data_IF_080581007506
#
_entry.id   IF_080581007506
#
_cell.length_a   1.000
_cell.length_b   1.000
_cell.length_c   1.000
_cell.angle_alpha   90.00
_cell.angle_beta   90.00
_cell.angle_gamma   90.00
#
_symmetry.space_group_name_H-M   'P 1'
#
loop_
_entity.id
_entity.type
_entity.pdbx_description
1 polymer ?
#
# COMPACT_ATOMS: atom_id res chain seq x y z
N UNK A 1 -1.01 -20.12 -31.98
CA UNK A 1 -0.74 -20.38 -30.77
C UNK A 1 -0.26 -19.02 -29.21
N UNK A 2 -0.99 -18.42 -28.77
CA UNK A 2 -1.33 -17.51 -27.96
C UNK A 2 0.05 -17.34 -27.14
N UNK A 3 0.44 -16.48 -27.35
CA UNK A 3 2.18 -15.54 -26.15
C UNK A 3 1.72 -15.68 -25.12
N UNK A 4 0.41 -15.88 -24.45
CA UNK A 4 0.41 -16.12 -23.28
C UNK A 4 1.12 -17.21 -22.61
N UNK A 5 0.73 -18.59 -22.93
CA UNK A 5 1.54 -19.32 -22.45
C UNK A 5 2.91 -19.96 -22.65
N UNK A 6 3.32 -18.87 -23.20
CA UNK A 6 4.83 -18.76 -22.91
C UNK A 6 6.02 -17.82 -22.36
N UNK A 7 4.70 -16.35 -21.65
CA UNK A 7 4.67 -15.53 -21.00
C UNK A 7 4.56 -16.58 -19.13
N UNK A 8 3.77 -17.32 -18.96
CA UNK A 8 3.67 -17.78 -18.05
C UNK A 8 4.55 -19.33 -17.60
N UNK A 9 5.11 -19.52 -18.54
CA UNK A 9 6.24 -20.74 -18.27
C UNK A 9 7.46 -20.39 -17.74
N UNK A 10 7.72 -18.97 -17.59
CA UNK A 10 8.91 -17.99 -17.25
C UNK A 10 8.79 -18.23 -15.35
N UNK A 11 9.49 -19.01 -15.09
CA UNK A 11 9.45 -19.22 -13.24
C UNK A 11 9.31 -17.18 -13.10
N UNK A 12 10.31 -16.35 -13.07
CA UNK A 12 10.48 -15.08 -12.61
C UNK A 12 9.19 -14.36 -13.17
N UNK A 13 8.31 -14.83 -14.02
CA UNK A 13 7.61 -13.98 -14.58
C UNK A 13 6.25 -14.54 -13.35
N UNK A 14 6.21 -15.44 -13.40
CA UNK A 14 4.73 -16.49 -12.45
C UNK A 14 5.08 -15.87 -10.79
N UNK A 15 6.50 -15.70 -10.02
CA UNK A 15 7.01 -15.21 -9.03
C UNK A 15 6.66 -13.97 -8.56
N UNK A 16 6.25 -12.89 -9.80
CA UNK A 16 6.48 -11.69 -9.73
C UNK A 16 4.70 -11.58 -9.92
N UNK A 17 3.95 -12.17 -10.81
CA UNK A 17 2.60 -12.23 -10.74
C UNK A 17 1.98 -12.51 -9.15
N UNK A 18 2.61 -13.53 -9.02
CA UNK A 18 1.72 -14.16 -7.13
C UNK A 18 2.44 -13.10 -6.26
N UNK A 19 3.33 -12.92 -6.31
CA UNK A 19 3.95 -11.55 -5.35
C UNK A 19 3.36 -10.48 -5.86
N UNK A 20 2.82 -9.94 -7.01
CA UNK A 20 2.08 -8.50 -7.06
C UNK A 20 0.61 -9.01 -6.34
N UNK A 21 0.28 -10.27 -6.85
CA UNK A 21 -1.44 -10.76 -6.34
C UNK A 21 -1.31 -10.81 -4.72
N UNK A 22 -0.76 -11.37 -3.71
CA UNK A 22 -0.68 -11.43 -2.92
C UNK A 22 -0.52 -9.63 -2.49
N UNK A 23 0.55 -8.88 -2.70
CA UNK A 23 0.48 -7.70 -2.17
C UNK A 23 -0.82 -6.70 -2.66
N UNK A 24 -1.37 -7.00 -3.77
CA UNK A 24 -2.83 -6.40 -3.70
C UNK A 24 -3.91 -6.51 -2.89
N UNK A 25 -3.55 -8.32 -3.19
CA UNK A 25 -4.72 -9.13 -1.77
C UNK A 25 -4.50 -7.93 -0.37
N UNK A 26 -2.97 -8.00 0.20
CA UNK A 26 -2.73 -7.49 1.63
C UNK A 26 -3.63 -6.20 1.48
N UNK A 27 -3.14 -5.22 0.44
CA UNK A 27 -4.02 -3.85 0.38
C UNK A 27 -5.52 -3.56 0.43
N UNK A 28 -6.37 -4.71 0.04
CA UNK A 28 -7.10 -4.41 0.22
C UNK A 28 -7.97 -4.88 1.60
N UNK A 29 -6.84 -5.94 2.16
CA UNK A 29 -7.00 -6.16 3.71
C UNK A 29 -7.10 -4.99 4.96
N UNK A 30 -5.43 -4.34 4.23
CA UNK A 30 -5.31 -2.94 4.96
C UNK A 30 -6.64 -1.74 4.82
N UNK A 31 -6.65 -1.75 3.86
CA UNK A 31 -8.36 -0.88 3.45
C UNK A 31 -9.20 -0.98 4.65
N UNK A 32 -9.75 -2.43 4.82
CA UNK A 32 -10.80 -3.16 5.14
C UNK A 32 -10.50 -3.06 6.65
N UNK A 33 -9.27 -3.35 7.20
CA UNK A 33 -8.90 -3.31 8.35
C UNK A 33 -8.93 -1.76 9.23
N UNK A 34 -8.68 -0.54 8.36
CA UNK A 34 -8.24 0.96 8.78
C UNK A 34 -9.76 1.16 8.77
N UNK A 35 -11.33 0.83 7.32
CA UNK A 35 -11.92 1.39 7.53
C UNK A 35 -12.90 0.93 8.67
N UNK A 36 -12.75 -0.50 9.36
CA UNK A 36 -13.09 -0.99 10.63
C UNK A 36 -12.68 -0.41 11.78
N UNK A 37 -11.63 -0.08 11.84
CA UNK A 37 -10.56 0.76 13.06
C UNK A 37 -11.39 2.27 13.24
N UNK A 38 -11.59 2.49 12.03
CA UNK A 38 -12.06 3.98 11.99
C UNK A 38 -14.11 3.72 12.58
N UNK A 39 -14.41 2.62 11.93
CA UNK A 39 -15.83 2.48 12.50
C UNK A 39 -16.31 2.19 13.96
N UNK A 40 -14.74 1.73 14.91
CA UNK A 40 -14.92 0.80 15.87
C UNK A 40 -14.49 1.88 16.85
N UNK A 41 -13.28 2.62 16.28
CA UNK A 41 -12.39 4.04 17.83
C UNK A 41 -12.89 5.59 17.21
N UNK A 42 -13.47 5.73 16.28
CA UNK A 42 -14.13 6.88 15.15
C UNK A 42 -14.80 7.68 16.34
N UNK A 43 -14.84 8.86 16.86
CA UNK A 43 -15.83 10.04 17.03
C UNK A 43 -17.05 10.20 16.05
N UNK A 44 -18.10 10.42 16.50
CA UNK A 44 -19.67 9.96 15.67
C UNK A 44 -19.79 10.88 14.27
N UNK A 45 -19.11 11.56 14.06
CA UNK A 45 -18.45 11.87 12.58
C UNK A 45 -17.82 10.78 11.38
N UNK A 46 -18.34 9.90 11.57
CA UNK A 46 -18.48 8.46 10.53
C UNK A 46 -17.82 8.96 8.80
N UNK A 47 -18.56 9.68 8.30
CA UNK A 47 -18.47 10.08 6.83
C UNK A 47 -17.37 11.12 6.79
N UNK A 48 -16.66 11.73 7.49
CA UNK A 48 -15.49 12.47 7.49
C UNK A 48 -14.14 11.97 7.52
N UNK A 49 -14.17 11.10 8.41
CA UNK A 49 -12.81 10.22 8.42
C UNK A 49 -12.96 9.22 7.72
N UNK A 50 -13.33 8.62 6.83
CA UNK A 50 -13.83 8.20 6.15
C UNK A 50 -13.29 8.67 4.77
N UNK A 51 -13.99 9.47 4.57
CA UNK A 51 -13.48 10.42 3.30
C UNK A 51 -12.40 11.27 3.32
N UNK A 52 -11.53 11.68 4.35
CA UNK A 52 -10.14 11.73 4.82
C UNK A 52 -9.39 11.08 4.62
N UNK A 53 -9.45 9.77 5.02
CA UNK A 53 -8.75 8.33 4.63
C UNK A 53 -8.50 8.33 3.19
N UNK A 54 -9.70 8.17 2.35
CA UNK A 54 -9.67 8.35 0.86
C UNK A 54 -8.91 9.31 -0.13
N UNK A 55 -8.96 10.09 0.69
CA UNK A 55 -7.77 11.39 0.13
C UNK A 55 -6.50 11.53 0.46
N UNK A 56 -6.41 10.75 1.78
CA UNK A 56 -5.16 10.44 2.38
C UNK A 56 -4.13 9.46 1.55
N UNK A 57 -5.13 8.06 1.04
CA UNK A 57 -4.85 7.28 -0.04
C UNK A 57 -4.42 7.68 -1.05
N UNK A 58 -5.17 8.50 -1.56
CA UNK A 58 -4.74 9.08 -3.44
C UNK A 58 -3.96 10.11 -3.42
N UNK A 59 -3.84 11.10 -2.62
CA UNK A 59 -2.85 11.97 -2.43
C UNK A 59 -1.74 11.98 -2.82
N UNK A 60 -0.67 11.06 -2.08
CA UNK A 60 0.84 10.29 -2.36
C UNK A 60 0.38 9.68 -4.16
N UNK A 61 -0.53 8.97 -4.60
CA UNK A 61 -0.78 8.69 -5.71
C UNK A 61 -0.14 9.65 -7.40
N UNK A 62 -1.26 10.69 -6.52
CA UNK A 62 -1.57 11.78 -7.68
C UNK A 62 -0.44 12.56 -7.52
N UNK A 63 0.57 13.12 -6.61
CA UNK A 63 1.17 14.09 -6.34
C UNK A 63 2.88 13.08 -6.94
N UNK A 64 2.79 12.07 -6.83
CA UNK A 64 4.57 11.46 -6.61
C UNK A 64 4.13 10.17 -7.96
N UNK A 65 3.20 9.98 -8.43
CA UNK A 65 2.82 9.16 -9.60
C UNK A 65 3.54 9.72 -11.09
N UNK A 66 3.99 10.39 -11.69
CA UNK A 66 4.41 11.22 -12.78
C UNK A 66 6.03 11.19 -12.24
N UNK A 67 6.27 11.48 -10.77
CA UNK A 67 7.81 11.64 -10.44
C UNK A 67 8.23 9.88 -10.43
N UNK A 68 7.24 9.35 -10.17
CA UNK A 68 7.94 7.93 -10.01
C UNK A 68 8.07 6.89 -11.18
N UNK A 69 7.38 7.78 -12.13
CA UNK A 69 7.23 7.12 -13.71
C UNK A 69 8.92 7.31 -14.04
N UNK A 70 8.99 8.62 -14.21
CA UNK A 70 10.22 9.14 -14.40
C UNK A 70 11.72 8.19 -13.76
N UNK A 71 11.58 8.33 -12.44
CA UNK A 71 12.84 7.95 -11.80
C UNK A 71 13.19 6.29 -11.29
N UNK A 72 11.57 5.90 -11.75
CA UNK A 72 11.78 4.17 -12.12
C UNK A 72 12.41 3.65 -13.54
N UNK A 73 12.12 4.44 -14.33
CA UNK A 73 12.71 4.60 -15.91
C UNK A 73 14.24 4.26 -15.97
N UNK A 74 14.87 4.76 -15.00
CA UNK A 74 16.47 5.36 -14.59
C UNK A 74 17.11 4.33 -13.55
N UNK A 75 16.35 3.53 -13.19
CA UNK A 75 16.71 2.50 -11.68
C UNK A 75 16.63 1.30 -12.39
N UNK A 76 17.49 0.03 -11.84
CA UNK A 76 16.81 -1.00 -12.00
C UNK A 76 15.70 -1.53 -11.25
N UNK A 77 14.74 -1.57 -12.31
CA UNK A 77 13.40 -2.08 -11.86
C UNK A 77 12.82 -3.22 -10.93
N UNK A 78 14.09 -4.15 -10.85
CA UNK A 78 13.92 -5.15 -9.77
C UNK A 78 13.93 -4.66 -8.42
N UNK A 79 14.97 -4.13 -8.73
CA UNK A 79 15.14 -3.01 -7.16
C UNK A 79 14.84 -2.53 -6.50
N UNK A 80 13.91 -1.41 -7.37
CA UNK A 80 12.72 -0.80 -6.73
C UNK A 80 12.32 -1.66 -6.22
N UNK A 81 11.26 -2.47 -6.79
CA UNK A 81 10.27 -3.29 -6.57
C UNK A 81 10.42 -3.80 -5.22
N UNK A 82 11.90 -4.66 -5.04
CA UNK A 82 12.02 -5.27 -3.54
C UNK A 82 11.90 -4.62 -2.78
N UNK A 83 12.81 -2.98 -2.53
CA UNK A 83 12.53 -1.72 -2.17
C UNK A 83 11.48 -1.22 -1.35
N UNK A 84 10.39 -1.04 -2.52
CA UNK A 84 9.11 -1.05 -1.86
C UNK A 84 8.78 -2.03 -1.07
N UNK A 85 8.56 -3.06 -1.73
CA UNK A 85 7.81 -4.13 -1.13
C UNK A 85 8.21 -4.59 0.90
N UNK A 86 9.28 -4.25 0.73
CA UNK A 86 10.13 -4.31 1.90
C UNK A 86 9.82 -3.10 2.66
N UNK A 87 9.76 -1.39 2.35
CA UNK A 87 9.72 -0.98 2.84
C UNK A 87 8.31 -0.75 3.80
N UNK A 88 7.44 -1.24 2.35
CA UNK A 88 6.09 -0.95 2.76
C UNK A 88 5.33 -1.90 3.61
N UNK A 89 5.68 -3.16 3.83
CA UNK A 89 5.77 -4.58 4.74
C UNK A 89 6.02 -3.73 5.98
N UNK A 90 7.15 -3.37 6.54
CA UNK A 90 7.99 -2.66 7.84
C UNK A 90 6.72 -1.32 8.66
N UNK A 91 6.30 -0.95 7.49
CA UNK A 91 5.08 0.31 7.74
C UNK A 91 4.13 -0.32 8.08
N UNK A 92 3.36 -1.16 7.27
CA UNK A 92 2.25 -1.65 8.07
C UNK A 92 2.47 -2.60 9.25
N UNK A 93 3.34 -3.44 9.17
CA UNK A 93 4.09 -3.84 10.82
C UNK A 93 3.71 -3.35 11.68
N UNK A 94 4.14 -1.54 11.67
CA UNK A 94 4.33 -0.49 12.83
C UNK A 94 2.81 -0.15 13.27
N UNK A 95 1.92 -0.04 12.34
CA UNK A 95 0.93 0.23 12.28
C UNK A 95 0.37 -0.23 13.76
N UNK A 96 0.04 -1.74 13.84
CA UNK A 96 -0.79 -1.90 15.33
C UNK A 96 0.74 -1.79 16.68
N UNK A 97 1.91 -1.90 16.40
CA UNK A 97 2.75 -1.20 17.27
C UNK A 97 2.58 0.17 17.77
N UNK A 98 2.60 1.45 16.69
CA UNK A 98 2.17 2.19 17.25
C UNK A 98 0.81 2.53 17.60
N UNK A 99 -0.54 1.92 17.13
CA UNK A 99 -1.86 2.01 17.87
C UNK A 99 -1.83 1.44 19.31
N UNK A 100 -1.15 0.39 19.72
CA UNK A 100 -0.57 0.00 21.26
C UNK A 100 -0.02 0.46 22.20
N UNK A 101 0.81 1.91 21.40
CA UNK A 101 1.81 2.48 22.32
C UNK A 101 0.93 3.75 22.44
N UNK A 102 -0.05 4.63 21.45
CA UNK A 102 -0.13 5.90 21.71
C UNK A 102 -1.92 6.03 21.85
N UNK A 103 -2.35 5.07 21.59
CA UNK A 103 -4.61 4.92 21.56
C UNK A 103 -4.89 5.94 20.80
N UNK A 104 -4.45 6.54 19.77
CA UNK A 104 -4.83 7.85 19.21
C UNK A 104 -4.22 7.39 17.45
N UNK A 105 -5.64 7.90 17.00
CA UNK A 105 -5.68 7.35 15.29
C UNK A 105 -5.14 8.21 14.51
N UNK A 106 -4.62 9.68 14.99
CA UNK A 106 -4.34 10.41 14.19
C UNK A 106 -2.57 9.67 13.33
N UNK A 107 -1.62 9.30 14.44
CA UNK A 107 -0.64 8.51 13.63
C UNK A 107 -0.93 7.23 12.54
N UNK A 108 -1.95 6.92 12.89
CA UNK A 108 -2.20 6.08 12.05
C UNK A 108 -2.63 6.25 10.04
N UNK A 109 -2.94 7.92 9.81
CA UNK A 109 -2.97 8.70 8.93
C UNK A 109 -1.85 8.94 8.78
N UNK A 110 -0.84 9.04 9.28
CA UNK A 110 0.66 9.69 8.70
C UNK A 110 1.05 8.22 7.97
N UNK A 111 1.34 6.88 8.75
CA UNK A 111 1.25 6.21 8.24
C UNK A 111 1.03 5.57 7.01
N UNK A 112 -0.35 5.16 7.02
CA UNK A 112 -1.40 5.15 5.43
C UNK A 112 -0.88 6.13 4.65
N UNK A 113 -0.44 7.46 4.70
CA UNK A 113 0.27 8.17 3.52
C UNK A 113 1.57 7.13 2.98
N UNK A 114 2.07 6.92 3.92
CA UNK A 114 3.76 6.19 4.05
C UNK A 114 3.23 5.20 3.10
N UNK A 115 2.94 4.27 3.27
CA UNK A 115 2.67 3.10 2.84
C UNK A 115 1.82 2.88 1.30
N UNK A 116 0.69 3.91 0.98
CA UNK A 116 0.68 4.40 -0.09
C UNK A 116 1.40 5.03 -1.14
N UNK A 117 2.61 5.36 -0.50
CA UNK A 117 3.76 6.15 -1.13
C UNK A 117 4.44 5.08 -1.52
N UNK A 118 5.18 4.51 -0.80
CA UNK A 118 6.42 3.27 -0.72
C UNK A 118 5.70 2.25 -2.45
#
# INVERSE_FOLDING_TARGET
MHPISRVLKNSNFFIFVISQTISQFGDKLDYIALVGLIGVFGPEKEPMLLSQLAIFFSLPIIIFGPISGVLVDRWHRKRVMVTCDLLRGFLVCLIPIIFLLIHSIYPVFVIVFFVFLT
#
